data_IF_739828443170
#
_entry.id   IF_739828443170
#
_cell.length_a   1.000
_cell.length_b   1.000
_cell.length_c   1.000
_cell.angle_alpha   90.00
_cell.angle_beta   90.00
_cell.angle_gamma   90.00
#
_symmetry.space_group_name_H-M   'P 1'
#
loop_
_entity.id
_entity.type
_entity.pdbx_description
1 polymer ?
#
# COMPACT_ATOMS: atom_id res chain seq x y z
N UNK A 1 -42.38 -1.09 -7.89
CA UNK A 1 -41.05 -1.59 -6.82
C UNK A 1 -41.24 -2.35 -5.92
N UNK A 2 -41.21 -3.47 -6.09
CA UNK A 2 -41.26 -4.07 -4.47
C UNK A 2 -40.44 -3.69 -3.35
N UNK A 3 -41.01 -3.11 -1.94
CA UNK A 3 -40.18 -3.04 -1.17
C UNK A 3 -39.42 -4.86 -0.90
N UNK A 4 -37.88 -4.36 -1.02
CA UNK A 4 -37.04 -6.34 -0.39
C UNK A 4 -36.83 -5.98 0.68
N UNK A 5 -37.29 -5.03 1.63
CA UNK A 5 -37.04 -4.84 3.10
C UNK A 5 -38.57 -5.07 3.76
N UNK A 6 -39.21 -5.48 2.88
CA UNK A 6 -40.45 -6.07 3.76
C UNK A 6 -40.10 -7.57 3.63
N UNK A 7 -39.77 -8.31 2.63
CA UNK A 7 -39.69 -9.91 2.66
C UNK A 7 -38.09 -10.49 3.31
N UNK A 8 -37.72 -9.62 2.96
CA UNK A 8 -35.94 -10.08 3.48
C UNK A 8 -35.18 -9.32 4.53
N UNK A 9 -35.26 -9.50 5.73
CA UNK A 9 -34.64 -8.85 6.77
C UNK A 9 -33.57 -9.56 7.37
N UNK A 10 -33.15 -11.07 7.43
CA UNK A 10 -32.48 -11.85 7.60
C UNK A 10 -31.53 -12.70 6.77
N UNK A 11 -30.96 -13.69 7.05
CA UNK A 11 -30.16 -15.07 6.58
C UNK A 11 -31.72 -15.90 6.40
N UNK A 12 -32.15 -15.84 7.74
CA UNK A 12 -33.34 -16.60 7.97
C UNK A 12 -34.49 -16.60 6.76
N UNK A 13 -34.55 -15.52 6.47
CA UNK A 13 -35.28 -15.29 4.95
C UNK A 13 -34.93 -15.79 3.68
N UNK A 14 -33.73 -15.06 3.56
CA UNK A 14 -32.70 -15.67 2.31
C UNK A 14 -32.54 -17.43 2.57
N UNK A 15 -32.65 -17.60 3.30
CA UNK A 15 -32.35 -19.57 3.20
C UNK A 15 -33.78 -20.11 2.31
N UNK A 16 -34.87 -18.88 2.92
CA UNK A 16 -36.17 -19.82 2.70
C UNK A 16 -37.15 -19.49 1.47
N UNK A 17 -36.14 -18.34 0.77
CA UNK A 17 -36.33 -18.11 -0.89
C UNK A 17 -35.31 -17.31 -1.43
N UNK A 18 -33.83 -18.30 -1.68
CA UNK A 18 -33.11 -17.94 -1.79
C UNK A 18 -32.63 -16.96 -3.81
N UNK A 19 -34.03 -18.00 -4.72
CA UNK A 19 -34.06 -17.69 -5.88
C UNK A 19 -34.77 -16.37 -6.04
N UNK A 20 -35.96 -15.96 -5.39
CA UNK A 20 -36.69 -14.84 -5.09
C UNK A 20 -36.20 -13.66 -4.74
N UNK A 21 -35.10 -13.94 -4.00
CA UNK A 21 -34.15 -13.01 -3.24
C UNK A 21 -32.99 -12.45 -4.78
N UNK A 22 -32.70 -13.30 -5.21
CA UNK A 22 -31.60 -12.54 -6.60
C UNK A 22 -32.35 -12.29 -6.94
N UNK A 23 -33.52 -12.94 -8.00
CA UNK A 23 -33.99 -12.17 -9.25
C UNK A 23 -34.25 -11.04 -8.64
N UNK A 24 -35.05 -10.15 -7.58
CA UNK A 24 -35.57 -9.37 -6.83
C UNK A 24 -33.85 -8.31 -7.14
N UNK A 25 -32.45 -8.57 -6.95
CA UNK A 25 -31.62 -7.91 -6.76
C UNK A 25 -31.12 -7.61 -7.85
N UNK A 26 -31.04 -8.68 -8.65
CA UNK A 26 -30.25 -8.49 -10.00
C UNK A 26 -31.27 -8.01 -11.27
N UNK A 27 -32.30 -7.94 -10.62
CA UNK A 27 -33.95 -7.10 -11.97
C UNK A 27 -33.75 -5.65 -11.55
N UNK A 28 -32.83 -4.86 -10.56
CA UNK A 28 -32.68 -3.79 -9.63
C UNK A 28 -33.61 -3.32 -8.56
N UNK A 29 -33.90 -4.29 -7.83
CA UNK A 29 -34.66 -4.05 -6.67
C UNK A 29 -33.44 -3.59 -5.74
N UNK A 30 -33.50 -2.57 -5.03
CA UNK A 30 -32.25 -1.88 -4.26
C UNK A 30 -33.50 -2.03 -2.61
N UNK A 31 -32.12 -2.07 -1.97
CA UNK A 31 -32.86 -1.89 -0.37
C UNK A 31 -32.89 -0.43 0.07
N UNK A 32 -33.95 -0.32 0.14
CA UNK A 32 -34.11 1.69 0.04
C UNK A 32 -33.92 1.52 1.85
N UNK A 33 -33.47 1.06 2.91
CA UNK A 33 -34.04 1.27 4.07
C UNK A 33 -33.14 0.26 4.89
N UNK A 34 -32.05 0.42 5.05
CA UNK A 34 -30.47 -0.46 5.90
C UNK A 34 -30.65 -0.50 7.03
N UNK A 35 -31.71 0.44 7.55
CA UNK A 35 -31.17 0.57 8.92
C UNK A 35 -32.32 -0.59 10.07
N UNK A 36 -33.01 -0.95 9.33
CA UNK A 36 -34.09 -2.13 9.79
C UNK A 36 -33.33 -3.89 9.60
N UNK A 37 -32.16 -3.89 8.88
CA UNK A 37 -31.42 -5.40 8.51
C UNK A 37 -30.51 -5.46 10.07
N UNK A 38 -30.32 -6.88 10.10
CA UNK A 38 -29.45 -7.35 10.82
C UNK A 38 -27.98 -6.68 10.53
N UNK A 39 -26.77 -6.61 11.16
CA UNK A 39 -25.68 -5.91 10.48
C UNK A 39 -25.05 -7.10 9.85
N UNK A 40 -25.02 -8.30 9.71
CA UNK A 40 -24.25 -8.92 8.97
C UNK A 40 -25.22 -9.49 7.77
N UNK A 41 -26.34 -9.69 7.57
CA UNK A 41 -27.25 -9.46 6.47
C UNK A 41 -27.00 -7.50 6.10
N UNK A 42 -26.64 -6.84 6.34
CA UNK A 42 -26.88 -5.20 5.65
C UNK A 42 -25.62 -5.74 5.06
N UNK A 43 -23.92 -5.91 5.91
CA UNK A 43 -22.90 -6.15 5.55
C UNK A 43 -22.76 -6.27 4.02
N UNK A 44 -23.76 -7.84 3.81
CA UNK A 44 -24.08 -8.87 2.62
C UNK A 44 -24.60 -8.02 1.50
N UNK A 45 -25.48 -7.31 2.21
CA UNK A 45 -26.44 -6.75 1.06
C UNK A 45 -25.68 -5.21 0.36
N UNK A 46 -24.47 -4.65 0.82
CA UNK A 46 -23.83 -3.74 0.52
C UNK A 46 -22.84 -4.43 -0.31
N UNK A 47 -22.53 -5.64 0.44
CA UNK A 47 -21.36 -6.42 -0.75
C UNK A 47 -21.78 -6.55 -1.85
N UNK A 48 -22.88 -6.99 -2.12
CA UNK A 48 -23.65 -7.64 -3.29
C UNK A 48 -24.05 -6.36 -4.05
N UNK A 49 -24.27 -5.33 -3.22
CA UNK A 49 -25.10 -4.34 -4.44
C UNK A 49 -23.62 -3.45 -5.15
N UNK A 50 -22.77 -3.35 -4.19
CA UNK A 50 -21.15 -2.99 -4.95
C UNK A 50 -20.57 -4.04 -6.36
N UNK A 51 -21.11 -5.36 -6.28
CA UNK A 51 -20.54 -6.35 -7.02
C UNK A 51 -21.14 -6.55 -8.08
N UNK A 52 -22.80 -6.04 -8.06
CA UNK A 52 -23.57 -5.75 -9.29
C UNK A 52 -22.98 -4.34 -9.78
N UNK A 53 -22.87 -3.38 -9.06
CA UNK A 53 -22.84 -1.71 -10.02
C UNK A 53 -21.50 -1.95 -10.18
N UNK A 54 -20.35 -2.43 -10.06
CA UNK A 54 -18.86 -2.54 -10.98
C UNK A 54 -19.20 -3.95 -11.79
N UNK A 55 -20.12 -4.39 -11.88
CA UNK A 55 -20.02 -5.25 -12.72
C UNK A 55 -21.20 -4.65 -14.24
N UNK A 56 -21.05 -2.92 -14.66
CA UNK A 56 -21.46 -2.58 -16.06
C UNK A 56 -20.62 -3.47 -16.69
N UNK A 57 -19.17 -3.88 -16.36
CA UNK A 57 -18.41 -4.96 -17.47
C UNK A 57 -18.91 -6.01 -17.61
N UNK A 58 -19.43 -6.61 -16.60
CA UNK A 58 -19.19 -8.50 -16.11
C UNK A 58 -21.26 -8.54 -16.85
N UNK A 59 -20.95 -9.59 -17.41
CA UNK A 59 -22.46 -10.65 -17.70
C UNK A 59 -23.27 -10.66 -16.33
N UNK A 60 -24.45 -9.81 -16.22
CA UNK A 60 -24.86 -9.76 -14.48
C UNK A 60 -25.25 -11.32 -14.17
N UNK A 61 -25.35 -11.89 -15.18
CA UNK A 61 -26.23 -13.37 -15.86
C UNK A 61 -24.74 -14.18 -15.08
N UNK A 62 -23.67 -14.17 -15.18
CA UNK A 62 -22.83 -14.91 -14.67
C UNK A 62 -22.68 -14.83 -12.87
N UNK A 63 -22.67 -13.36 -13.02
CA UNK A 63 -22.72 -13.05 -11.08
C UNK A 63 -24.10 -14.01 -10.39
N UNK A 64 -25.24 -13.87 -11.47
CA UNK A 64 -26.68 -14.42 -11.03
C UNK A 64 -25.89 -16.24 -10.92
N UNK A 65 -25.39 -16.25 -11.90
CA UNK A 65 -25.63 -18.02 -11.59
C UNK A 65 -24.17 -18.10 -10.28
N UNK A 66 -23.24 -17.72 -10.07
CA UNK A 66 -22.22 -17.49 -9.49
C UNK A 66 -22.87 -17.84 -7.51
N UNK A 67 -23.72 -16.48 -7.10
CA UNK A 67 -24.04 -16.38 -6.10
C UNK A 67 -25.66 -17.69 -5.83
N UNK A 68 -26.43 -17.73 -7.06
CA UNK A 68 -27.43 -19.20 -6.98
C UNK A 68 -26.87 -20.89 -6.51
N UNK A 69 -25.63 -20.50 -7.35
CA UNK A 69 -24.66 -22.06 -7.04
C UNK A 69 -24.12 -21.88 -5.24
N UNK A 70 -23.97 -20.37 -5.03
CA UNK A 70 -22.93 -20.32 -3.37
C UNK A 70 -24.24 -21.28 -2.54
N UNK A 71 -25.35 -20.16 -3.14
CA UNK A 71 -26.82 -20.40 -2.17
C UNK A 71 -27.27 -21.97 -2.28
N UNK A 72 -27.17 -22.48 -3.14
CA UNK A 72 -27.37 -24.25 -3.32
C UNK A 72 -26.47 -24.99 -2.68
N UNK A 73 -25.33 -24.67 -2.76
CA UNK A 73 -24.15 -25.51 -1.70
C UNK A 73 -24.41 -24.80 -0.41
N UNK A 74 -25.31 -23.98 0.28
CA UNK A 74 -25.39 -23.54 1.68
C UNK A 74 -24.10 -23.11 1.83
N UNK A 75 -23.69 -22.30 1.44
CA UNK A 75 -22.53 -21.15 1.48
C UNK A 75 -22.57 -20.20 2.57
N UNK A 76 -23.14 -20.34 3.23
CA UNK A 76 -24.25 -19.39 4.55
C UNK A 76 -22.54 -18.47 5.38
N UNK A 77 -21.82 -18.99 5.64
CA UNK A 77 -20.72 -18.64 6.58
C UNK A 77 -19.94 -17.80 5.92
N UNK A 78 -20.15 -17.52 4.83
CA UNK A 78 -19.09 -16.61 4.02
C UNK A 78 -19.66 -15.20 4.53
N UNK A 79 -21.25 -15.58 3.43
CA UNK A 79 -22.43 -14.48 3.93
C UNK A 79 -22.68 -13.44 4.92
N UNK A 80 -22.08 -14.64 5.91
CA UNK A 80 -22.65 -13.87 7.02
C UNK A 80 -21.11 -13.68 7.86
N UNK A 81 -19.97 -13.21 7.27
CA UNK A 81 -18.88 -13.11 7.57
C UNK A 81 -18.02 -11.91 6.87
N UNK A 82 -17.69 -10.54 7.41
CA UNK A 82 -17.71 -9.48 6.99
C UNK A 82 -16.31 -9.53 5.98
N UNK A 83 -15.14 -9.99 6.86
CA UNK A 83 -13.77 -10.17 6.27
C UNK A 83 -14.17 -11.28 4.78
N UNK A 84 -14.86 -12.64 4.84
CA UNK A 84 -14.94 -13.38 4.04
C UNK A 84 -15.85 -12.72 2.84
N UNK A 85 -16.57 -11.79 2.96
CA UNK A 85 -17.48 -11.11 1.82
C UNK A 85 -16.16 -9.92 1.35
N UNK A 86 -15.59 -9.36 2.03
CA UNK A 86 -14.37 -9.02 1.07
C UNK A 86 -13.69 -9.65 0.22
N UNK A 87 -13.09 -10.98 1.00
CA UNK A 87 -12.23 -11.81 -0.48
C UNK A 87 -13.54 -11.61 -1.05
N UNK A 88 -14.73 -12.44 -1.26
CA UNK A 88 -15.38 -12.69 -1.94
C UNK A 88 -15.96 -11.40 -3.21
N UNK A 89 -15.92 -10.36 -2.68
CA UNK A 89 -16.17 -9.16 -3.52
C UNK A 89 -14.88 -9.35 -4.74
N UNK A 90 -13.61 -8.95 -4.15
CA UNK A 90 -12.36 -9.70 -4.91
C UNK A 90 -12.46 -10.70 -5.81
N UNK A 91 -13.00 -11.90 -5.25
CA UNK A 91 -13.09 -12.93 -6.48
C UNK A 91 -13.97 -12.56 -7.44
N UNK A 92 -15.27 -11.76 -7.64
CA UNK A 92 -16.30 -11.33 -8.28
C UNK A 92 -15.29 -10.58 -9.52
N UNK A 93 -15.09 -9.18 -8.62
CA UNK A 93 -13.67 -8.49 -9.20
C UNK A 93 -13.01 -8.85 -10.23
N UNK A 94 -12.41 -10.18 -9.90
CA UNK A 94 -11.43 -10.84 -11.00
C UNK A 94 -11.70 -12.03 -11.57
N UNK A 95 -13.84 -11.75 -11.55
CA UNK A 95 -14.00 -12.87 -12.61
C UNK A 95 -13.20 -13.26 -14.43
N UNK A 96 -12.97 -12.21 -14.73
CA UNK A 96 -12.54 -12.64 -15.91
C UNK A 96 -11.08 -13.14 -16.13
N UNK A 97 -10.70 -13.52 -14.87
CA UNK A 97 -9.75 -14.82 -14.37
C UNK A 97 -9.92 -15.85 -14.32
N UNK A 98 -11.36 -16.16 -13.92
CA UNK A 98 -11.60 -17.65 -13.74
C UNK A 98 -11.34 -18.65 -14.87
N UNK A 99 -11.16 -19.85 -14.94
CA UNK A 99 -10.54 -20.71 -15.50
C UNK A 99 -11.75 -21.79 -15.60
N UNK A 100 -12.63 -22.12 -14.68
CA UNK A 100 -13.96 -23.38 -14.92
C UNK A 100 -15.05 -22.74 -14.23
N UNK A 101 -16.30 -23.26 -15.03
CA UNK A 101 -17.59 -22.29 -14.57
C UNK A 101 -17.65 -23.58 -12.70
N UNK A 102 -18.51 -21.92 -12.35
CA UNK A 102 -18.91 -22.29 -10.77
C UNK A 102 -19.66 -23.67 -10.71
N UNK A 103 -20.54 -23.94 -11.14
CA UNK A 103 -21.83 -25.27 -11.49
C UNK A 103 -21.00 -26.49 -10.91
N UNK A 104 -19.02 -26.58 -10.95
CA UNK A 104 -18.52 -27.81 -10.68
C UNK A 104 -17.79 -27.97 -9.32
N UNK A 105 -18.09 -26.67 -8.66
CA UNK A 105 -17.95 -26.35 -7.31
C UNK A 105 -18.89 -27.54 -6.40
N UNK A 106 -17.99 -27.60 -5.15
CA UNK A 106 -18.73 -28.25 -4.44
C UNK A 106 -18.27 -27.68 -2.65
N UNK A 107 -19.30 -27.34 -1.67
CA UNK A 107 -18.88 -27.25 -0.91
C UNK A 107 -18.30 -28.47 0.23
N UNK A 108 -16.82 -28.09 0.77
CA UNK A 108 -16.44 -29.12 1.73
C UNK A 108 -16.14 -28.89 3.09
N UNK A 109 -16.39 -27.82 3.71
CA UNK A 109 -16.15 -27.21 4.88
C UNK A 109 -17.25 -26.19 5.36
N UNK A 110 -17.28 -25.92 6.85
CA UNK A 110 -18.21 -25.05 7.11
C UNK A 110 -17.05 -23.30 7.93
N UNK A 111 -15.79 -23.65 7.48
CA UNK A 111 -15.07 -22.55 7.86
C UNK A 111 -15.12 -21.86 6.60
N UNK A 112 -15.58 -20.30 6.61
CA UNK A 112 -15.90 -19.46 5.64
C UNK A 112 -14.63 -19.59 4.58
N UNK A 113 -13.42 -19.12 5.22
CA UNK A 113 -11.84 -19.10 4.58
C UNK A 113 -11.52 -20.14 4.14
N UNK A 114 -11.65 -21.44 4.53
CA UNK A 114 -11.40 -22.54 3.62
C UNK A 114 -12.21 -22.74 2.54
N UNK A 115 -13.42 -22.46 2.52
CA UNK A 115 -14.42 -22.68 1.61
C UNK A 115 -14.23 -21.37 0.16
N UNK A 116 -13.62 -20.64 0.61
CA UNK A 116 -13.19 -19.49 0.29
C UNK A 116 -12.25 -19.66 -0.61
N UNK A 117 -11.36 -20.65 0.31
CA UNK A 117 -9.89 -20.80 0.03
C UNK A 117 -9.72 -22.06 -1.42
N UNK A 118 -10.72 -22.98 -0.88
CA UNK A 118 -11.32 -23.93 -2.11
C UNK A 118 -11.81 -23.22 -3.23
N UNK A 119 -12.93 -22.23 -3.30
CA UNK A 119 -13.74 -21.40 -4.38
C UNK A 119 -12.25 -21.02 -5.03
N UNK A 120 -11.66 -20.36 -4.60
CA UNK A 120 -10.28 -19.29 -4.77
C UNK A 120 -9.10 -20.30 -6.03
N UNK A 121 -8.91 -21.63 -5.43
CA UNK A 121 -8.33 -22.49 -5.92
C UNK A 121 -9.36 -23.20 -7.52
N UNK A 122 -10.66 -23.75 -7.23
CA UNK A 122 -11.03 -23.92 -8.22
C UNK A 122 -11.89 -22.88 -9.40
N UNK A 123 -11.61 -22.06 -8.46
CA UNK A 123 -12.34 -21.23 -10.20
C UNK A 123 -10.64 -20.49 -10.73
N UNK A 124 -9.44 -20.01 -10.00
CA UNK A 124 -8.70 -19.31 -11.10
C UNK A 124 -7.58 -20.08 -11.37
N UNK A 125 -7.17 -22.01 -10.55
CA UNK A 125 -6.33 -22.42 -10.87
C UNK A 125 -5.90 -23.57 -11.23
N UNK A 126 -5.97 -23.90 -12.81
CA UNK A 126 -5.44 -24.83 -13.83
C UNK A 126 -4.42 -25.76 -13.41
N UNK A 127 -3.12 -24.79 -12.61
CA UNK A 127 -2.16 -25.55 -12.10
C UNK A 127 -2.11 -25.26 -10.70
N UNK A 128 -1.43 -26.39 -9.55
CA UNK A 128 -1.15 -25.70 -8.26
C UNK A 128 -0.40 -24.63 -8.42
N UNK A 129 -0.17 -23.73 -6.75
CA UNK A 129 -0.08 -22.35 -6.71
C UNK A 129 0.51 -22.43 -5.04
N UNK A 130 1.97 -22.07 -4.85
CA UNK A 130 2.53 -22.16 -3.91
C UNK A 130 1.39 -21.74 -3.22
N UNK A 131 1.45 -22.21 -1.78
CA UNK A 131 0.52 -21.70 -0.42
C UNK A 131 0.90 -20.26 0.10
N UNK A 132 1.58 -19.94 0.15
CA UNK A 132 2.12 -18.26 0.65
C UNK A 132 1.47 -17.29 -0.45
N UNK A 133 1.20 -17.62 -2.18
CA UNK A 133 0.19 -16.68 -2.82
C UNK A 133 -0.83 -16.41 -2.38
N UNK A 134 -1.50 -17.43 -1.45
CA UNK A 134 -2.93 -17.55 -0.81
C UNK A 134 -3.08 -16.03 -0.12
N UNK A 135 -2.26 -15.84 0.31
CA UNK A 135 -1.98 -14.22 1.35
C UNK A 135 -2.21 -13.40 0.37
N UNK A 136 -2.40 -13.62 -1.03
CA UNK A 136 -2.67 -12.31 -1.86
C UNK A 136 -4.44 -11.99 -1.65
N UNK A 137 -5.17 -13.03 -0.90
CA UNK A 137 -6.37 -12.81 -0.99
C UNK A 137 -6.79 -12.55 0.42
N UNK A 138 -6.24 -13.50 1.31
CA UNK A 138 -6.62 -13.27 3.19
C UNK A 138 -5.73 -12.69 3.52
N UNK A 139 -4.41 -11.72 2.92
CA UNK A 139 -3.54 -11.07 3.98
C UNK A 139 -4.06 -9.52 3.75
N UNK A 140 -3.29 -8.67 5.00
CA UNK A 140 -3.30 -6.95 4.95
C UNK A 140 -2.58 -6.72 4.46
N UNK A 141 -2.69 -6.18 3.26
CA UNK A 141 -2.09 -5.29 2.53
C UNK A 141 -3.47 -4.26 2.00
N UNK A 142 -2.59 -3.35 1.57
CA UNK A 142 -3.16 -2.22 0.41
C UNK A 142 -3.29 -2.69 -0.55
N UNK A 143 -4.60 -1.96 -0.70
CA UNK A 143 -5.71 -2.13 -2.24
C UNK A 143 -4.43 -2.32 -3.14
N UNK A 144 -3.53 -1.33 -3.37
CA UNK A 144 -3.38 -1.00 -4.99
C UNK A 144 -2.37 -2.56 -4.96
N UNK A 145 -1.04 -2.66 -3.76
CA UNK A 145 -0.27 -4.18 -4.16
C UNK A 145 -1.32 -5.28 -3.80
N UNK A 146 -2.86 -5.47 -3.05
CA UNK A 146 -3.42 -6.53 -3.07
C UNK A 146 -3.85 -7.14 -4.65
N UNK A 147 -3.89 -5.69 -5.02
CA UNK A 147 -4.78 -6.62 -6.60
C UNK A 147 -3.44 -6.84 -7.50
N UNK A 148 -2.13 -6.41 -6.80
CA UNK A 148 -0.83 -6.71 -8.14
C UNK A 148 -0.81 -8.63 -7.91
N UNK A 149 -1.09 -8.29 -6.50
CA UNK A 149 -0.42 -9.90 -5.49
C UNK A 149 -2.01 -10.50 -6.24
N UNK A 150 -2.65 -10.67 -6.40
CA UNK A 150 -3.91 -11.48 -7.16
C UNK A 150 -3.55 -11.25 -7.95
N UNK A 151 -3.13 -10.64 -8.98
CA UNK A 151 -2.64 -10.74 -10.64
C UNK A 151 -1.68 -11.95 -10.64
N UNK A 152 -0.78 -11.98 -10.01
CA UNK A 152 0.24 -12.74 -10.25
C UNK A 152 -0.35 -14.35 -9.56
N UNK A 153 -1.17 -14.69 -8.60
CA UNK A 153 -1.75 -15.53 -8.23
C UNK A 153 -2.82 -16.34 -9.37
N UNK A 154 -3.64 -15.72 -9.75
CA UNK A 154 -4.15 -15.84 -11.67
C UNK A 154 -3.42 -16.07 -12.19
N UNK A 155 -2.29 -15.79 -12.80
CA UNK A 155 -0.75 -15.60 -13.75
C UNK A 155 -0.51 -17.00 -13.45
N UNK A 156 -0.39 -17.35 -12.49
CA UNK A 156 0.62 -18.28 -12.22
C UNK A 156 -0.24 -19.98 -12.16
N UNK A 157 -1.21 -19.47 -11.47
CA UNK A 157 -3.00 -20.29 -11.23
C UNK A 157 -3.16 -20.79 -13.23
N UNK A 158 -2.65 -20.06 -14.06
CA UNK A 158 -2.98 -19.78 -15.27
C UNK A 158 -1.91 -20.94 -16.07
N UNK A 159 -0.76 -21.21 -15.29
CA UNK A 159 0.34 -22.09 -15.87
C UNK A 159 1.10 -21.17 -16.72
N UNK A 160 1.06 -19.83 -16.43
CA UNK A 160 2.74 -18.80 -17.18
C UNK A 160 3.54 -18.33 -15.97
N UNK A 161 4.85 -18.25 -17.24
CA UNK A 161 5.97 -18.18 -16.48
C UNK A 161 5.97 -17.02 -15.01
N UNK A 162 6.69 -17.29 -13.86
CA UNK A 162 6.89 -16.58 -13.24
C UNK A 162 7.80 -15.33 -13.67
N UNK A 163 8.54 -15.36 -14.50
CA UNK A 163 9.13 -14.13 -15.05
C UNK A 163 8.58 -12.79 -15.84
N UNK A 164 6.73 -13.28 -15.97
CA UNK A 164 5.96 -12.61 -16.37
C UNK A 164 5.37 -11.59 -15.27
N UNK A 165 5.34 -12.09 -14.20
CA UNK A 165 5.49 -11.22 -12.92
C UNK A 165 5.00 -9.58 -12.77
N UNK A 166 3.88 -9.06 -13.36
CA UNK A 166 4.08 -7.57 -13.83
C UNK A 166 4.21 -6.66 -11.91
N UNK A 167 4.34 -5.51 -12.12
CA UNK A 167 4.24 -4.46 -11.07
C UNK A 167 5.19 -4.09 -10.01
N UNK A 168 6.46 -4.55 -9.91
CA UNK A 168 7.84 -4.40 -9.86
C UNK A 168 8.34 -3.40 -10.47
N UNK A 169 9.16 -3.14 -9.87
CA UNK A 169 10.24 -1.87 -10.37
C UNK A 169 11.66 -2.23 -10.95
N UNK A 170 11.56 -3.64 -11.37
CA UNK A 170 12.32 -4.45 -11.34
C UNK A 170 12.35 -5.69 -12.29
N UNK A 171 12.97 -5.54 -13.63
CA UNK A 171 13.08 -7.27 -14.01
C UNK A 171 12.96 -8.54 -13.43
N UNK A 172 12.47 -9.69 -13.24
CA UNK A 172 12.65 -11.04 -12.60
C UNK A 172 13.22 -11.79 -12.98
N UNK A 173 14.86 -11.97 -12.45
CA UNK A 173 15.62 -13.02 -13.15
C UNK A 173 15.24 -14.48 -12.85
N UNK A 174 15.56 -15.28 -13.97
CA UNK A 174 15.30 -16.64 -13.89
C UNK A 174 15.02 -17.29 -12.36
N UNK A 175 16.73 -17.28 -11.61
CA UNK A 175 17.51 -17.66 -10.47
C UNK A 175 15.99 -16.73 -9.57
N UNK A 176 15.62 -15.65 -9.36
CA UNK A 176 14.70 -14.72 -8.28
C UNK A 176 12.99 -15.68 -8.83
N UNK A 177 12.92 -15.70 -9.86
CA UNK A 177 11.32 -16.11 -10.16
C UNK A 177 11.40 -17.53 -9.68
N UNK A 178 12.66 -18.35 -9.95
CA UNK A 178 12.67 -19.74 -9.43
C UNK A 178 12.61 -19.88 -7.68
N UNK A 179 13.16 -19.62 -7.27
CA UNK A 179 13.20 -19.06 -5.69
C UNK A 179 12.10 -18.54 -4.94
N UNK A 180 11.44 -17.66 -5.56
CA UNK A 180 10.31 -17.16 -5.56
C UNK A 180 9.06 -18.14 -5.45
N UNK A 181 9.12 -18.98 -6.56
CA UNK A 181 8.07 -20.04 -7.15
C UNK A 181 8.29 -21.24 -5.67
N UNK A 182 9.71 -21.83 -5.72
CA UNK A 182 9.68 -23.01 -4.77
C UNK A 182 9.52 -22.42 -3.30
N UNK A 183 9.43 -20.97 -2.68
CA UNK A 183 9.15 -20.30 -1.68
C UNK A 183 10.90 -21.17 -1.11
N UNK A 184 11.73 -20.64 -1.35
CA UNK A 184 12.85 -21.31 -0.57
C UNK A 184 13.04 -20.60 0.85
N UNK A 185 12.88 -19.29 0.89
CA UNK A 185 13.12 -19.09 2.25
C UNK A 185 12.01 -19.32 2.98
N UNK A 186 11.03 -20.70 2.91
CA UNK A 186 9.97 -20.85 3.91
C UNK A 186 8.98 -20.03 4.18
N UNK A 187 9.07 -18.74 4.37
CA UNK A 187 7.96 -17.18 4.08
C UNK A 187 6.66 -17.90 4.03
N UNK A 188 5.50 -17.01 4.58
CA UNK A 188 4.35 -17.13 4.50
C UNK A 188 3.75 -15.78 3.60
N UNK A 189 4.51 -14.21 4.19
CA UNK A 189 3.87 -13.41 2.91
C UNK A 189 4.96 -13.23 1.84
N UNK A 190 4.22 -12.81 1.15
CA UNK A 190 4.63 -12.57 -0.28
C UNK A 190 5.80 -11.73 -0.46
N UNK A 191 6.10 -10.91 0.04
CA UNK A 191 6.73 -10.12 0.07
C UNK A 191 8.04 -10.51 0.82
N UNK A 192 8.23 -11.27 1.85
CA UNK A 192 9.28 -11.79 2.27
C UNK A 192 9.76 -12.90 1.55
N UNK A 193 8.60 -13.32 0.96
CA UNK A 193 9.26 -14.95 0.02
C UNK A 193 9.99 -13.80 -1.34
N UNK A 194 9.76 -12.94 -1.86
CA UNK A 194 10.41 -11.81 -2.46
C UNK A 194 11.90 -11.65 -2.31
N UNK A 195 11.63 -10.98 -0.90
CA UNK A 195 13.05 -10.86 -0.53
C UNK A 195 13.92 -11.63 -0.23
N UNK A 196 13.39 -12.92 0.93
CA UNK A 196 14.48 -14.02 0.46
C UNK A 196 14.59 -14.66 -0.77
N UNK A 197 13.92 -14.77 -1.67
CA UNK A 197 14.38 -14.74 -2.87
C UNK A 197 15.37 -13.99 -3.88
N UNK A 198 15.72 -13.10 -3.61
CA UNK A 198 16.52 -11.85 -3.76
C UNK A 198 17.64 -11.94 -2.97
N UNK A 199 17.44 -12.11 -1.75
CA UNK A 199 18.86 -12.47 -0.61
C UNK A 199 19.65 -13.85 -1.15
N UNK A 200 19.01 -15.01 -1.14
CA UNK A 200 19.57 -16.58 -1.58
C UNK A 200 20.11 -16.48 -3.06
N UNK A 201 20.02 -15.25 -4.01
CA UNK A 201 20.71 -15.23 -5.46
C UNK A 201 21.90 -14.74 -4.95
N UNK A 202 22.29 -13.81 -4.03
CA UNK A 202 23.98 -13.66 -3.70
C UNK A 202 24.63 -14.43 -3.20
N UNK A 203 24.00 -15.96 -3.05
CA UNK A 203 25.49 -17.15 -2.92
C UNK A 203 25.28 -17.56 -1.24
N UNK A 204 24.67 -17.37 -0.31
CA UNK A 204 24.74 -17.29 1.03
C UNK A 204 23.09 -18.10 2.09
N UNK A 205 23.57 -18.56 2.59
CA UNK A 205 21.80 -18.95 3.41
C UNK A 205 21.34 -17.95 3.97
N UNK A 206 20.42 -17.93 4.20
CA UNK A 206 19.37 -16.76 4.64
C UNK A 206 19.68 -16.49 6.11
N UNK A 207 20.30 -15.76 6.15
CA UNK A 207 20.24 -15.19 7.69
C UNK A 207 18.94 -14.05 8.29
N UNK A 208 18.16 -14.92 8.90
CA UNK A 208 16.61 -14.73 9.25
C UNK A 208 16.70 -13.19 10.29
N UNK A 209 17.51 -13.07 10.83
CA UNK A 209 17.58 -11.58 11.61
C UNK A 209 17.99 -10.80 10.57
N UNK A 210 18.86 -11.03 9.98
CA UNK A 210 19.12 -9.28 8.95
C UNK A 210 17.75 -9.68 7.82
N UNK A 211 17.21 -11.48 7.03
CA UNK A 211 15.79 -11.06 6.21
C UNK A 211 14.85 -10.30 6.71
N UNK A 212 14.66 -10.92 8.27
CA UNK A 212 13.04 -9.74 8.74
C UNK A 212 13.68 -7.83 8.78
N UNK A 213 14.59 -7.77 8.98
CA UNK A 213 15.07 -6.83 8.98
C UNK A 213 14.82 -5.74 7.95
N UNK A 214 15.62 -6.64 6.61
CA UNK A 214 15.50 -6.22 5.39
C UNK A 214 14.23 -5.70 4.90
N UNK A 215 13.02 -7.02 4.68
CA UNK A 215 11.76 -6.85 5.14
C UNK A 215 11.23 -5.69 5.43
N UNK A 216 11.21 -5.20 6.85
CA UNK A 216 10.99 -4.12 7.55
C UNK A 216 11.07 -2.68 6.65
N UNK A 217 12.84 -2.52 6.09
CA UNK A 217 13.11 -1.51 5.52
C UNK A 217 12.79 -1.50 4.41
N UNK A 218 12.31 -2.47 3.44
CA UNK A 218 12.32 -2.06 2.00
C UNK A 218 10.50 -2.04 2.16
N UNK A 219 9.99 -2.59 3.05
CA UNK A 219 8.19 -2.60 2.89
C UNK A 219 7.89 -0.96 3.17
N UNK A 220 8.82 -0.27 4.50
CA UNK A 220 8.34 0.93 5.10
C UNK A 220 8.62 1.97 3.82
N UNK A 221 9.49 1.42 2.09
CA UNK A 221 9.38 2.81 0.72
C UNK A 221 8.49 2.12 0.25
N UNK A 222 7.98 0.78 -0.06
CA UNK A 222 7.16 0.87 -1.08
C UNK A 222 8.56 0.46 -2.31
N UNK A 223 9.76 -0.02 -2.08
CA UNK A 223 10.55 -0.12 -2.65
C UNK A 223 10.90 -0.66 -3.68
N UNK A 224 10.12 -2.40 -3.73
CA UNK A 224 10.23 -3.49 -5.02
C UNK A 224 9.18 -2.99 -5.57
N UNK A 225 8.20 -2.45 -5.54
CA UNK A 225 7.10 -1.93 -6.55
C UNK A 225 7.09 -0.28 -7.15
N UNK A 226 8.48 0.67 -6.55
CA UNK A 226 8.42 1.52 -7.23
C UNK A 226 9.40 1.60 -8.48
N UNK A 227 8.70 1.86 -9.46
CA UNK A 227 9.66 1.60 -10.51
C UNK A 227 10.95 2.52 -11.05
N UNK A 228 11.18 3.50 -10.21
CA UNK A 228 12.49 4.57 -10.33
C UNK A 228 13.34 3.54 -9.35
N UNK A 229 12.86 2.79 -8.16
CA UNK A 229 13.60 2.41 -6.84
C UNK A 229 14.24 0.97 -7.36
N UNK A 230 13.30 0.05 -7.65
CA UNK A 230 12.86 -1.05 -7.64
C UNK A 230 14.49 -1.93 -7.83
N UNK A 231 15.00 -1.42 -8.41
CA UNK A 231 16.75 -2.20 -8.90
C UNK A 231 17.80 -1.54 -8.42
N UNK A 232 17.36 -0.62 -7.84
CA UNK A 232 18.24 -0.12 -6.71
C UNK A 232 18.06 -0.81 -5.05
N UNK A 233 16.74 -1.29 -4.64
CA UNK A 233 16.78 -2.03 -3.77
C UNK A 233 16.62 -3.44 -4.29
N UNK A 234 16.80 -3.89 -5.15
CA UNK A 234 17.24 -5.06 -5.43
C UNK A 234 18.98 -5.23 -5.50
N UNK A 235 19.68 -4.25 -5.83
CA UNK A 235 20.93 -4.14 -5.31
C UNK A 235 21.52 -3.77 -3.61
N UNK A 236 20.41 -3.14 -3.18
CA UNK A 236 20.61 -3.22 -1.44
C UNK A 236 20.66 -3.92 -0.73
N UNK A 237 19.50 -5.02 -1.02
CA UNK A 237 19.33 -6.20 -0.37
C UNK A 237 20.05 -7.34 -0.60
N UNK A 238 20.76 -7.36 -2.10
CA UNK A 238 21.82 -8.37 -2.65
C UNK A 238 23.39 -7.64 -1.89
N UNK A 239 23.42 -6.26 -1.45
CA UNK A 239 24.40 -6.07 -0.52
C UNK A 239 24.78 -6.73 0.31
N UNK A 240 23.70 -6.13 1.24
CA UNK A 240 23.63 -6.81 2.88
C UNK A 240 23.79 -8.43 2.79
N UNK A 241 22.92 -8.87 1.97
CA UNK A 241 22.74 -10.70 1.85
C UNK A 241 24.17 -11.31 2.03
N UNK A 242 25.34 -10.52 1.45
CA UNK A 242 26.52 -11.16 1.42
C UNK A 242 27.64 -10.62 2.84
N UNK A 243 27.38 -10.01 3.50
CA UNK A 243 28.01 -9.56 4.46
C UNK A 243 27.11 -9.54 5.91
N UNK A 244 26.64 -10.44 6.00
CA UNK A 244 25.77 -11.27 7.59
C UNK A 244 26.40 -10.77 8.57
N UNK A 245 27.84 -10.49 8.85
CA UNK A 245 28.34 -10.51 10.25
C UNK A 245 28.03 -8.49 10.64
N UNK A 246 27.25 -8.09 10.12
CA UNK A 246 26.58 -6.30 10.42
C UNK A 246 25.83 -6.56 11.11
N UNK A 247 25.65 -5.52 12.00
CA UNK A 247 24.63 -5.21 13.15
C UNK A 247 23.55 -4.22 12.22
N UNK A 248 22.48 -5.01 12.54
CA UNK A 248 21.28 -4.55 11.60
C UNK A 248 20.74 -2.93 11.50
N UNK A 249 21.22 -2.73 12.97
CA UNK A 249 20.65 -1.30 13.44
C UNK A 249 21.30 -0.28 11.90
N UNK A 250 22.47 -0.63 11.90
CA UNK A 250 23.50 0.26 10.93
C UNK A 250 22.58 0.16 9.30
N UNK A 251 22.26 -0.78 9.20
CA UNK A 251 21.31 -0.95 7.82
C UNK A 251 20.37 0.30 7.65
N UNK A 252 19.56 0.28 8.60
CA UNK A 252 18.17 1.61 8.92
C UNK A 252 18.95 2.64 8.24
N UNK A 253 20.06 3.29 9.14
CA UNK A 253 21.03 4.56 9.10
C UNK A 253 21.55 4.53 7.45
N UNK A 254 21.76 3.38 6.91
CA UNK A 254 22.66 3.71 6.00
C UNK A 254 21.25 3.42 4.57
N UNK A 255 20.37 2.92 4.66
CA UNK A 255 18.97 2.87 4.05
C UNK A 255 18.85 4.06 4.07
N UNK A 256 18.40 5.20 5.37
CA UNK A 256 17.67 6.49 5.05
C UNK A 256 18.70 7.48 4.61
N UNK A 257 20.04 6.70 4.91
CA UNK A 257 21.11 7.93 4.02
C UNK A 257 20.91 8.21 2.76
N UNK A 258 21.31 6.88 2.01
CA UNK A 258 21.09 6.51 0.68
C UNK A 258 19.58 6.87 -0.20
N UNK A 259 18.71 6.54 0.61
CA UNK A 259 17.59 7.33 -0.23
C UNK A 259 17.36 8.91 0.25
N UNK A 260 18.17 9.37 1.23
CA UNK A 260 18.02 11.40 1.22
C UNK A 260 18.87 11.28 -0.24
N UNK A 261 19.99 11.04 -0.29
CA UNK A 261 20.95 11.33 -1.52
C UNK A 261 21.06 11.00 -2.56
N UNK A 262 20.03 9.98 -3.29
CA UNK A 262 19.54 8.98 -4.32
C UNK A 262 18.20 9.88 -5.01
N UNK A 263 17.30 9.56 -3.87
CA UNK A 263 16.01 9.75 -4.19
C UNK A 263 15.10 10.46 -3.82
N UNK A 264 16.06 12.04 -3.35
CA UNK A 264 15.19 12.87 -2.50
C UNK A 264 14.91 14.01 -3.23
N UNK A 265 14.01 14.14 -4.07
CA UNK A 265 13.35 15.11 -5.16
C UNK A 265 12.38 16.17 -4.70
N UNK A 266 12.56 16.22 -2.99
CA UNK A 266 11.08 16.84 -1.90
C UNK A 266 11.44 18.67 -2.84
N UNK A 267 12.29 19.21 -3.05
CA UNK A 267 12.64 20.43 -3.67
C UNK A 267 12.90 20.61 -4.98
N UNK A 268 12.15 19.97 -6.16
CA UNK A 268 12.41 19.92 -7.62
C UNK A 268 13.83 20.14 -8.08
N UNK A 269 14.63 19.91 -7.00
CA UNK A 269 16.31 19.81 -6.86
C UNK A 269 16.36 18.23 -7.75
N UNK A 270 17.91 18.40 -8.36
CA UNK A 270 18.36 17.15 -9.16
C UNK A 270 18.90 16.57 -7.73
N UNK A 271 18.44 15.15 -7.03
CA UNK A 271 19.11 14.37 -5.92
C UNK A 271 20.42 14.73 -5.97
N UNK A 272 21.25 14.71 -4.93
CA UNK A 272 22.39 15.51 -4.65
C UNK A 272 23.70 14.39 -5.04
N UNK A 273 22.91 12.81 -5.25
CA UNK A 273 23.61 11.51 -5.90
C UNK A 273 22.78 10.86 -6.58
N UNK A 274 22.35 11.40 -7.51
CA UNK A 274 21.43 10.44 -8.29
C UNK A 274 21.86 8.89 -9.13
N UNK A 275 23.23 9.13 -8.98
CA UNK A 275 23.87 7.66 -9.76
C UNK A 275 24.49 7.07 -8.52
N UNK A 276 24.28 7.32 -7.43
CA UNK A 276 24.38 6.59 -6.14
C UNK A 276 24.51 5.09 -6.44
N UNK A 277 25.59 4.45 -6.51
CA UNK A 277 25.60 3.05 -6.59
C UNK A 277 26.08 2.25 -5.39
N UNK A 278 25.24 1.36 -4.48
CA UNK A 278 25.57 0.79 -3.27
C UNK A 278 27.11 -0.41 -3.39
N UNK A 279 26.41 -1.04 -4.81
CA UNK A 279 27.72 -2.48 -4.82
C UNK A 279 29.27 -1.65 -4.92
N UNK A 280 29.40 -0.35 -5.16
CA UNK A 280 30.86 0.40 -5.08
C UNK A 280 31.24 1.01 -4.16
N UNK A 281 30.47 0.93 -3.49
CA UNK A 281 31.41 1.41 -1.95
C UNK A 281 31.41 0.28 -0.90
N UNK A 282 32.57 0.56 -0.22
CA UNK A 282 32.87 0.15 1.18
C UNK A 282 32.19 0.33 2.61
N UNK A 283 31.75 -1.03 2.64
CA UNK A 283 30.58 -0.89 4.35
C UNK A 283 31.06 -0.30 5.85
N UNK A 284 32.51 0.18 5.54
CA UNK A 284 32.97 1.39 6.79
C UNK A 284 33.05 2.23 6.10
N UNK A 285 32.96 2.83 4.70
CA UNK A 285 32.68 4.12 4.20
C UNK A 285 30.96 4.61 4.15
N UNK A 286 30.55 3.64 3.90
CA UNK A 286 29.07 3.44 4.63
C UNK A 286 28.16 4.24 5.57
N UNK A 287 28.93 3.44 6.92
CA UNK A 287 28.47 3.28 8.25
C UNK A 287 28.90 4.91 8.54
N UNK A 288 30.39 5.72 8.13
CA UNK A 288 30.45 6.21 8.75
C UNK A 288 29.53 7.55 7.99
N UNK A 289 29.83 7.33 6.98
CA UNK A 289 28.82 8.68 5.95
C UNK A 289 27.20 9.04 6.49
N UNK A 290 26.74 7.51 7.36
CA UNK A 290 25.66 7.71 7.94
C UNK A 290 25.43 7.76 8.72
N UNK A 291 25.97 7.65 9.39
CA UNK A 291 26.09 7.90 11.32
C UNK A 291 26.59 9.38 11.20
N UNK A 292 27.62 9.94 10.42
CA UNK A 292 27.53 11.14 10.18
C UNK A 292 26.65 12.26 10.26
N UNK A 293 25.86 12.01 8.81
CA UNK A 293 24.69 12.18 8.59
C UNK A 293 23.46 12.18 9.47
N UNK A 294 23.68 11.16 10.16
CA UNK A 294 21.94 10.95 11.35
C UNK A 294 22.77 11.80 12.19
N UNK A 295 23.59 11.97 12.90
CA UNK A 295 24.39 13.19 13.55
C UNK A 295 23.63 14.68 13.16
N UNK A 296 24.17 14.78 12.09
CA UNK A 296 23.55 16.11 11.57
C UNK A 296 21.88 16.25 11.52
N UNK A 297 21.60 15.28 11.30
CA UNK A 297 19.87 15.23 11.39
C UNK A 297 19.35 15.08 12.76
N UNK A 298 20.33 15.05 13.83
CA UNK A 298 20.00 15.03 15.19
C UNK A 298 20.60 16.40 15.73
N UNK A 299 21.55 17.11 15.06
CA UNK A 299 21.75 18.51 15.56
C UNK A 299 20.42 19.08 15.07
N UNK A 300 20.22 19.18 13.62
CA UNK A 300 19.30 19.90 13.16
C UNK A 300 17.85 19.82 14.06
N UNK A 301 17.66 18.58 14.33
CA UNK A 301 16.47 18.41 15.34
C UNK A 301 16.25 19.38 16.30
N UNK A 302 17.33 19.33 16.91
CA UNK A 302 17.91 19.71 19.00
C UNK A 302 17.85 21.26 18.00
N UNK A 303 17.94 21.58 17.33
CA UNK A 303 17.82 23.12 17.16
C UNK A 303 16.32 23.16 16.63
N UNK A 304 15.80 22.55 16.99
CA UNK A 304 14.09 22.76 16.37
C UNK A 304 12.91 22.34 17.54
N UNK A 305 13.66 21.84 18.37
CA UNK A 305 12.75 22.01 19.89
C UNK A 305 13.52 21.01 20.81
N UNK A 306 13.24 21.74 22.12
CA UNK A 306 13.13 21.05 23.44
C UNK A 306 12.54 19.66 23.76
N UNK A 307 13.56 18.74 23.30
CA UNK A 307 12.56 17.04 23.08
C UNK A 307 13.16 16.69 24.02
N UNK A 308 12.20 16.33 25.05
CA UNK A 308 13.03 14.90 26.49
C UNK A 308 13.63 14.52 26.83
N UNK A 309 14.57 14.38 27.54
CA UNK A 309 15.48 13.85 27.55
C UNK A 309 15.81 12.29 27.62
N UNK A 310 14.98 11.41 27.67
CA UNK A 310 15.06 10.30 28.21
C UNK A 310 15.03 9.36 26.92
N UNK A 311 15.07 9.47 25.66
CA UNK A 311 15.12 8.92 24.25
C UNK A 311 15.71 9.36 22.97
N UNK A 312 16.89 9.94 23.32
CA UNK A 312 17.63 10.57 22.50
C UNK A 312 17.96 9.73 21.08
N UNK A 313 18.30 8.82 21.22
CA UNK A 313 18.67 8.12 19.59
C UNK A 313 17.18 7.18 18.86
N UNK A 314 16.31 7.54 19.48
CA UNK A 314 14.90 6.84 18.50
C UNK A 314 14.81 7.91 17.87
N UNK A 315 14.15 8.85 18.44
CA UNK A 315 13.14 9.91 17.69
C UNK A 315 13.22 10.73 16.47
N UNK A 316 14.31 10.96 15.86
CA UNK A 316 15.00 10.85 14.70
C UNK A 316 14.74 9.62 13.74
N UNK A 317 14.90 9.22 13.89
CA UNK A 317 15.38 7.70 13.25
C UNK A 317 13.71 7.41 13.48
N UNK A 318 12.75 7.29 14.31
CA UNK A 318 12.18 7.11 14.00
C UNK A 318 11.00 8.17 13.54
N UNK A 319 11.15 9.30 14.06
CA UNK A 319 10.14 10.50 13.33
C UNK A 319 10.14 10.40 11.88
N UNK A 320 11.25 10.27 11.21
CA UNK A 320 12.15 10.30 9.98
C UNK A 320 11.09 9.15 9.08
N UNK A 321 11.57 7.89 9.56
CA UNK A 321 10.97 6.74 9.06
C UNK A 321 9.65 6.45 9.55
N UNK A 322 8.48 7.59 10.26
CA UNK A 322 7.15 7.39 10.46
C UNK A 322 6.82 7.79 8.69
N UNK A 323 5.65 7.02 8.65
CA UNK A 323 4.67 7.35 7.49
C UNK A 323 3.27 7.40 7.61
N UNK A 324 2.07 8.35 7.53
CA UNK A 324 1.27 7.96 7.59
C UNK A 324 0.11 8.63 5.92
N UNK A 325 -0.49 7.66 6.70
CA UNK A 325 -2.26 7.76 5.08
C UNK A 325 -2.18 9.26 4.57
N UNK A 326 -2.18 8.97 3.39
CA UNK A 326 -2.33 10.15 2.67
C UNK A 326 -4.10 10.52 2.47
N UNK A 327 -4.82 11.53 3.12
CA UNK A 327 -6.29 11.78 3.13
C UNK A 327 -6.71 12.14 1.55
N UNK A 328 -5.26 12.25 0.42
CA UNK A 328 -6.00 12.66 -0.92
C UNK A 328 -6.59 13.72 -1.07
N UNK A 329 -7.17 14.63 -0.13
CA UNK A 329 -7.14 16.19 -0.41
C UNK A 329 -5.89 17.27 -1.01
N UNK A 330 -6.27 17.43 -2.04
CA UNK A 330 -5.44 18.48 -2.30
C UNK A 330 -4.40 18.15 -3.37
N UNK A 331 -4.70 16.80 -3.73
CA UNK A 331 -3.99 16.53 -5.22
C UNK A 331 -4.10 17.78 -6.56
N UNK A 332 -5.57 18.01 -6.24
CA UNK A 332 -6.25 19.17 -7.75
C UNK A 332 -6.22 19.92 -7.68
N UNK A 333 -5.47 20.41 -6.32
CA UNK A 333 -5.59 22.14 -6.14
C UNK A 333 -4.60 22.88 -6.98
N UNK A 334 -4.81 23.33 -7.65
CA UNK A 334 -3.77 24.49 -8.65
C UNK A 334 -4.38 26.12 -8.71
N UNK A 335 -3.50 26.67 -8.39
CA UNK A 335 -3.95 28.32 -7.85
C UNK A 335 -2.92 28.68 -8.58
N UNK A 336 -3.84 29.70 -9.53
CA UNK A 336 -3.05 30.64 -10.62
C UNK A 336 -3.12 32.21 -10.13
N UNK A 337 -1.85 33.04 -10.09
CA UNK A 337 -1.99 33.77 -8.87
C UNK A 337 -1.29 35.18 -10.14
N UNK A 338 -1.74 36.28 -10.98
CA UNK A 338 -0.81 37.11 -12.09
C UNK A 338 -0.11 37.80 -11.42
N UNK A 339 1.23 37.71 -11.65
CA UNK A 339 2.58 38.53 -11.15
C UNK A 339 2.42 39.64 -12.39
N UNK A 340 2.41 41.59 -11.76
CA UNK A 340 2.91 42.33 -12.12
C UNK A 340 4.52 42.03 -12.36
N UNK A 341 5.34 42.12 -13.62
CA UNK A 341 6.85 42.28 -13.54
C UNK A 341 6.85 43.69 -13.42
N UNK A 342 8.26 44.22 -13.31
CA UNK A 342 8.66 45.40 -13.28
C UNK A 342 8.90 46.00 -14.14
N UNK A 343 8.06 45.65 -15.69
CA UNK A 343 8.38 46.24 -16.49
C UNK A 343 7.12 46.37 -17.21
N UNK A 344 5.93 45.76 -16.46
CA UNK A 344 4.61 46.06 -17.48
C UNK A 344 4.31 44.61 -17.73
N UNK A 345 5.00 43.53 -17.52
CA UNK A 345 4.46 42.33 -17.77
C UNK A 345 3.80 41.55 -16.97
N UNK A 346 2.51 40.72 -17.75
CA UNK A 346 2.19 40.12 -16.52
C UNK A 346 2.46 38.19 -16.93
N UNK A 347 3.02 37.47 -15.71
CA UNK A 347 3.31 36.35 -15.63
C UNK A 347 2.23 35.56 -14.63
N UNK A 348 1.39 34.64 -15.29
CA UNK A 348 0.75 33.83 -14.36
C UNK A 348 1.59 32.71 -13.35
N UNK A 349 1.63 32.74 -11.88
CA UNK A 349 1.91 31.82 -11.12
C UNK A 349 1.18 30.97 -10.76
N UNK A 350 1.46 29.57 -11.08
CA UNK A 350 0.87 28.61 -10.93
C UNK A 350 1.27 27.93 -9.32
N UNK A 351 0.26 27.77 -8.44
CA UNK A 351 0.68 27.25 -6.96
C UNK A 351 0.06 25.77 -6.60
N UNK A 352 0.55 24.63 -6.36
CA UNK A 352 -0.19 23.43 -5.93
C UNK A 352 0.54 22.92 -4.76
N UNK A 353 -0.42 22.14 -4.00
CA UNK A 353 -0.44 21.85 -2.76
C UNK A 353 -0.31 20.62 -2.46
N UNK A 354 0.83 19.67 -1.35
CA UNK A 354 0.93 18.18 -1.24
C UNK A 354 1.03 18.77 0.32
N UNK A 355 0.26 17.31 0.28
CA UNK A 355 -0.15 16.78 1.45
C UNK A 355 1.28 16.10 2.13
N UNK A 356 2.34 16.66 3.05
CA UNK A 356 3.23 16.08 3.62
C UNK A 356 3.15 14.94 4.45
N UNK A 357 3.17 13.68 4.15
CA UNK A 357 2.86 11.84 4.74
C UNK A 357 4.03 11.41 5.70
N UNK A 358 5.03 12.01 5.36
CA UNK A 358 6.06 11.63 6.19
C UNK A 358 7.21 12.22 7.10
N UNK A 359 7.57 11.90 8.21
CA UNK A 359 8.80 12.77 9.14
C UNK A 359 9.83 13.36 8.11
N UNK A 360 10.63 12.52 6.99
CA UNK A 360 11.45 12.93 6.21
C UNK A 360 10.97 14.50 5.15
N UNK A 361 9.78 14.57 4.97
CA UNK A 361 9.26 15.39 4.24
C UNK A 361 8.90 16.82 5.09
N UNK A 362 8.78 16.50 6.30
CA UNK A 362 8.29 17.24 7.35
C UNK A 362 9.69 17.88 7.72
N UNK A 363 10.72 17.47 8.06
CA UNK A 363 12.01 17.65 8.00
C UNK A 363 12.80 18.40 7.38
N UNK A 364 12.21 18.54 5.93
CA UNK A 364 13.18 19.35 5.23
C UNK A 364 12.20 20.36 4.18
N UNK A 365 10.79 20.58 4.67
CA UNK A 365 10.09 21.78 5.25
C UNK A 365 10.46 22.45 5.86
N UNK A 366 10.43 21.94 6.95
CA UNK A 366 11.25 23.09 8.26
C UNK A 366 12.58 23.57 8.36
N UNK A 367 13.51 22.73 7.42
CA UNK A 367 14.70 23.26 7.05
C UNK A 367 14.88 24.54 5.62
N UNK A 368 13.77 24.10 4.71
CA UNK A 368 13.76 25.33 3.94
C UNK A 368 12.52 26.40 4.09
N UNK A 369 11.32 26.24 5.03
CA UNK A 369 10.71 27.22 5.38
C UNK A 369 11.30 28.02 7.48
N UNK A 370 12.41 27.56 7.27
CA UNK A 370 13.37 27.59 8.84
C UNK A 370 12.06 28.06 10.36
N UNK A 371 11.38 27.18 10.09
CA UNK A 371 10.24 26.57 11.31
C UNK A 371 10.09 25.33 11.50
N UNK A 372 9.46 25.23 12.88
CA UNK A 372 9.40 23.59 13.60
C UNK A 372 8.86 22.30 13.38
N UNK A 373 8.31 22.62 11.91
CA UNK A 373 7.10 21.54 11.44
C UNK A 373 7.72 20.33 11.79
N UNK A 374 8.83 19.72 12.20
CA UNK A 374 9.09 18.48 12.44
C UNK A 374 8.95 17.85 13.43
N UNK A 375 7.99 18.69 15.06
CA UNK A 375 7.50 18.70 16.21
C UNK A 375 6.20 18.37 15.83
N UNK A 376 5.52 18.44 14.73
CA UNK A 376 4.03 17.75 14.17
C UNK A 376 4.40 16.27 14.16
N UNK A 377 5.10 15.40 14.05
CA UNK A 377 5.09 13.79 13.65
C UNK A 377 4.59 13.28 14.50
N UNK A 378 4.37 13.75 15.67
CA UNK A 378 3.89 12.85 16.34
C UNK A 378 2.12 12.99 16.30
N UNK A 379 2.03 14.33 16.14
CA UNK A 379 0.34 14.58 15.93
C UNK A 379 -0.11 13.94 14.34
N UNK A 380 0.49 14.13 13.38
CA UNK A 380 0.35 13.43 12.12
C UNK A 380 -0.04 12.02 11.67
N UNK A 381 1.30 11.31 12.57
CA UNK A 381 0.96 9.52 13.26
C UNK A 381 -0.21 9.63 13.70
N UNK A 382 -0.64 9.76 14.45
CA UNK A 382 -2.12 9.89 15.38
C UNK A 382 -2.95 10.66 14.31
N UNK A 383 -2.99 11.00 13.45
CA UNK A 383 -3.91 11.25 12.61
C UNK A 383 -4.97 12.62 13.55
N UNK A 384 -4.33 13.61 14.16
CA UNK A 384 -4.85 14.56 14.83
C UNK A 384 -4.34 16.20 14.18
N UNK A 385 -3.57 15.91 13.84
CA UNK A 385 -3.02 17.31 12.21
C UNK A 385 -2.87 16.84 11.20
N UNK A 386 -2.59 17.55 9.38
CA UNK A 386 -1.81 16.97 8.54
C UNK A 386 -1.34 18.18 8.66
N UNK A 387 -0.12 18.52 7.53
CA UNK A 387 0.67 19.74 7.22
C UNK A 387 0.88 19.32 5.75
N UNK A 388 0.92 20.62 5.02
CA UNK A 388 0.85 20.77 3.50
C UNK A 388 1.37 21.50 3.18
N UNK A 389 2.29 21.23 2.24
CA UNK A 389 2.98 22.66 1.58
C UNK A 389 2.87 22.85 0.29
N UNK A 390 2.56 24.60 -0.15
CA UNK A 390 2.17 25.20 -0.84
C UNK A 390 3.60 25.15 -1.75
N UNK A 391 2.98 24.87 -2.99
CA UNK A 391 4.51 24.97 -3.98
C UNK A 391 4.65 25.84 -5.17
N UNK A 392 5.35 26.74 -6.18
CA UNK A 392 5.35 27.25 -6.55
C UNK A 392 5.46 26.50 -8.14
N UNK A 393 4.92 26.00 -8.90
CA UNK A 393 4.94 24.81 -10.24
C UNK A 393 6.07 24.75 -10.71
N UNK A 394 6.66 25.97 -11.20
CA UNK A 394 7.65 26.12 -12.34
C UNK A 394 9.26 26.08 -11.51
N UNK A 395 9.07 26.29 -10.38
CA UNK A 395 10.57 26.36 -9.51
C UNK A 395 10.46 25.30 -8.30
N UNK A 396 9.29 24.50 -8.14
CA UNK A 396 9.09 23.78 -7.24
C UNK A 396 9.50 24.39 -5.22
N UNK A 397 9.20 25.67 -5.30
CA UNK A 397 10.18 25.94 -4.48
C UNK A 397 8.51 26.29 -3.52
N UNK A 398 9.13 25.82 -2.02
CA UNK A 398 7.94 26.34 -0.99
C UNK A 398 8.02 27.54 -0.78
N UNK A 399 6.36 28.09 -0.94
CA UNK A 399 6.03 28.89 -0.34
C UNK A 399 5.31 29.19 0.65
N UNK A 400 4.39 28.22 1.04
CA UNK A 400 3.77 28.37 2.47
C UNK A 400 3.44 27.14 2.80
N UNK A 401 3.49 26.40 4.57
CA UNK A 401 3.08 25.52 5.04
C UNK A 401 1.67 25.38 5.49
N UNK A 402 0.93 24.79 5.67
CA UNK A 402 -0.68 24.71 6.12
C UNK A 402 -0.35 23.88 6.96
N UNK A 403 -1.02 24.16 8.52
CA UNK A 403 -1.74 22.96 9.23
C UNK A 403 -2.96 23.07 9.23
N UNK A 404 -3.74 21.57 9.15
CA UNK A 404 -4.82 21.02 8.96
C UNK A 404 -5.66 20.55 10.21
N UNK A 405 -5.80 20.78 11.35
CA UNK A 405 -6.61 19.78 11.91
C UNK A 405 -8.57 20.03 12.29
N UNK A 406 -9.38 18.55 12.09
CA UNK A 406 -10.22 18.53 11.95
C UNK A 406 -11.11 19.46 10.70
N UNK A 407 -10.49 19.31 9.50
CA UNK A 407 -10.61 19.63 8.33
C UNK A 407 -10.59 20.87 8.70
N UNK A 408 -10.36 21.65 9.16
CA UNK A 408 -10.37 23.48 9.23
C UNK A 408 -8.65 23.92 9.05
N UNK A 409 -8.29 24.79 8.00
CA UNK A 409 -7.19 25.62 8.57
C UNK A 409 -6.74 26.02 9.69
N UNK A 410 -5.80 25.55 10.18
CA UNK A 410 -5.50 26.29 11.65
C UNK A 410 -4.51 26.85 11.82
N UNK A 411 -3.34 26.96 10.73
CA UNK A 411 -2.47 27.80 10.63
C UNK A 411 -1.72 27.78 9.11
N UNK A 412 -1.17 28.67 8.81
CA UNK A 412 -0.60 28.67 7.57
C UNK A 412 0.79 30.06 7.75
N UNK A 413 1.84 29.23 7.52
CA UNK A 413 3.27 29.82 7.30
C UNK A 413 4.03 30.05 6.38
N UNK A 414 4.52 31.42 5.94
CA UNK A 414 5.44 31.58 5.36
C UNK A 414 7.48 31.40 5.87
N UNK A 415 8.01 31.83 4.88
CA UNK A 415 9.74 31.18 5.43
C UNK A 415 9.45 32.02 6.57
N UNK A 416 10.81 31.46 7.80
CA UNK A 416 10.98 32.14 8.84
C UNK A 416 9.70 32.83 9.83
N UNK A 417 8.62 31.83 9.77
CA UNK A 417 7.04 32.57 10.40
C UNK A 417 6.65 33.53 9.75
N UNK A 418 6.92 34.14 9.03
CA UNK A 418 6.04 34.87 8.56
C UNK A 418 4.32 34.69 7.99
N UNK A 419 3.72 35.17 8.22
CA UNK A 419 2.29 35.07 8.08
C UNK A 419 1.77 35.63 7.17
#
# INVERSE_FOLDING_TARGET
MIKLTRRYRSFKDLRSDPNGFLLLIFEGGGFRNKKDLFVSFSDFIICLERVIKDSESINKRYLYRFFDHLFKEGSYEIFENREALGILELICKFHYGWRRDISGWRKRSRNPFKQLRDLISYLFCEYEVSDFLYDAWFGSYELGKRLIYIKWFIHLGSGNSSLGLGGLGFDLTRRIAHNFITNICGGKDIEDVLIGSIMSCSGGEINWGLHRHLCSIVRLRDGLFNKDEGFFWVEFIKYFSVRWMFDPVHISHIADYIYSKKFDRSLGQVPEQPNFNIMKKDLGVLIEDSERWVRQMNALARNFGRVDNNNRNSFIGKAVGHRWEKLGIGEDWVFTKKKILDGGGKVNMEFYVVELCDGMSLLKEGKIMKHCVLSYVGSCVKGLCRIFSMRERFTCSIVLTIEVRKEMVVQVRGKSNRQ
#
